data_IF_776967597198
#
_entry.id   IF_776967597198
#
_cell.length_a   1.000
_cell.length_b   1.000
_cell.length_c   1.000
_cell.angle_alpha   90.00
_cell.angle_beta   90.00
_cell.angle_gamma   90.00
#
_symmetry.space_group_name_H-M   'P 1'
#
loop_
_entity.id
_entity.type
_entity.pdbx_description
1 polymer ?
#
# COMPACT_ATOMS: atom_id res chain seq x y z
N UNK A 1 -5.85 14.75 10.25
CA UNK A 1 -5.46 13.53 10.72
C UNK A 1 -4.09 12.87 10.96
N UNK A 2 -4.18 12.43 12.09
CA UNK A 2 -2.43 11.88 12.06
C UNK A 2 -2.69 10.32 12.35
N UNK A 3 -2.02 9.70 11.80
CA UNK A 3 -1.91 8.05 11.82
C UNK A 3 -0.94 7.81 12.98
N UNK A 4 -1.32 6.86 13.77
CA UNK A 4 -0.54 6.01 14.99
C UNK A 4 -0.01 4.53 13.94
N UNK A 5 1.51 5.36 13.24
CA UNK A 5 1.83 4.76 12.11
C UNK A 5 2.83 3.24 13.13
N UNK A 6 3.51 4.30 14.05
CA UNK A 6 4.42 3.37 14.83
C UNK A 6 3.40 1.93 15.89
N UNK A 7 2.33 2.37 16.61
CA UNK A 7 1.87 1.47 17.00
C UNK A 7 1.41 0.14 15.69
N UNK A 8 0.96 0.89 15.37
CA UNK A 8 0.02 -0.10 13.69
C UNK A 8 0.98 -1.06 13.26
N UNK A 9 2.22 -0.50 12.53
CA UNK A 9 3.56 -1.65 12.03
C UNK A 9 3.70 -3.00 13.09
N UNK A 10 4.01 -2.03 14.47
CA UNK A 10 4.50 -3.01 15.23
C UNK A 10 3.64 -4.30 15.71
N UNK A 11 2.04 -4.27 15.43
CA UNK A 11 0.91 -5.31 15.56
C UNK A 11 0.57 -5.51 13.84
N UNK A 12 0.83 -5.22 12.73
CA UNK A 12 0.66 -5.76 11.78
C UNK A 12 1.26 -5.73 10.32
N UNK A 13 2.18 -5.67 10.70
CA UNK A 13 3.39 -5.81 9.92
C UNK A 13 3.50 -7.25 9.56
N UNK A 14 3.24 -7.44 7.93
CA UNK A 14 3.48 -8.76 7.55
C UNK A 14 2.34 -9.64 7.69
N UNK A 15 0.72 -9.14 8.32
CA UNK A 15 -0.24 -9.69 8.79
C UNK A 15 -1.23 -9.00 8.26
N UNK A 16 -2.36 -9.57 8.20
CA UNK A 16 -3.55 -9.52 7.88
C UNK A 16 -4.35 -8.85 8.61
N UNK A 17 -5.22 -7.40 8.27
CA UNK A 17 -5.85 -6.32 9.37
C UNK A 17 -7.31 -7.62 9.46
N UNK A 18 -7.66 -7.61 11.00
CA UNK A 18 -8.99 -8.13 11.24
C UNK A 18 -10.23 -7.23 10.52
N UNK A 19 -11.29 -8.00 9.89
CA UNK A 19 -12.05 -7.55 9.37
C UNK A 19 -12.05 -6.90 8.04
N UNK A 20 -13.34 -6.91 7.12
CA UNK A 20 -12.66 -6.37 5.99
C UNK A 20 -13.18 -5.18 5.20
N UNK A 21 -12.37 -5.02 4.78
CA UNK A 21 -11.66 -3.70 4.07
C UNK A 21 -11.11 -2.54 4.44
N UNK A 22 -11.34 -1.14 4.16
CA UNK A 22 -10.14 -0.23 3.91
C UNK A 22 -10.52 0.33 5.65
N UNK A 23 -12.29 0.34 5.76
CA UNK A 23 -12.66 0.80 6.91
C UNK A 23 -11.75 0.41 8.41
N UNK A 24 -11.72 -1.10 8.38
CA UNK A 24 -11.02 -1.31 9.61
C UNK A 24 -9.66 -0.90 10.06
N UNK A 25 -8.40 -0.87 8.33
CA UNK A 25 -7.55 -0.77 8.61
C UNK A 25 -7.36 1.32 9.11
N UNK A 26 -8.56 2.02 8.13
CA UNK A 26 -8.60 3.53 9.16
C UNK A 26 -8.81 3.43 10.09
N UNK A 27 -9.82 2.59 10.95
CA UNK A 27 -10.49 2.65 12.24
C UNK A 27 -8.77 2.58 13.20
N UNK A 28 -7.95 0.97 13.01
CA UNK A 28 -7.17 0.89 13.47
C UNK A 28 -6.11 1.96 13.60
N UNK A 29 -5.58 2.36 12.49
CA UNK A 29 -5.05 3.28 12.17
C UNK A 29 -4.73 4.99 12.92
N UNK A 30 -6.30 4.94 13.16
CA UNK A 30 -6.95 6.31 14.27
C UNK A 30 -7.41 5.91 15.39
N UNK A 31 -6.81 4.80 16.11
CA UNK A 31 -6.60 4.69 17.16
C UNK A 31 -8.21 4.56 18.04
N UNK A 32 -8.93 3.54 16.77
CA UNK A 32 -10.36 2.90 17.03
C UNK A 32 -11.46 3.52 16.32
N UNK A 33 -11.21 4.84 16.35
CA UNK A 33 -12.40 5.46 15.25
C UNK A 33 -12.37 5.36 14.00
N UNK A 34 -13.14 5.23 13.05
CA UNK A 34 -13.60 5.47 12.19
C UNK A 34 -13.51 6.97 11.35
N UNK A 35 -12.06 7.20 11.05
CA UNK A 35 -12.65 8.61 9.81
C UNK A 35 -13.48 8.48 8.98
N UNK A 36 -13.34 9.66 8.23
CA UNK A 36 -14.46 10.15 7.02
C UNK A 36 -12.98 9.35 5.85
N UNK A 37 -13.16 8.76 5.10
CA UNK A 37 -12.42 8.27 4.12
C UNK A 37 -12.83 8.07 2.42
N UNK A 38 -12.85 8.32 1.55
CA UNK A 38 -12.77 7.47 -0.08
C UNK A 38 -12.92 6.45 0.07
N UNK A 39 -13.49 5.15 0.12
CA UNK A 39 -13.54 3.66 0.31
C UNK A 39 -13.48 3.35 -1.28
N UNK A 40 -13.76 4.22 -2.27
CA UNK A 40 -13.24 3.24 -3.87
C UNK A 40 -11.94 4.09 -4.24
N UNK A 41 -11.05 5.22 -3.61
CA UNK A 41 -10.01 5.60 -4.16
C UNK A 41 -8.79 4.47 -3.21
N UNK A 42 -7.95 4.62 -4.51
CA UNK A 42 -6.57 3.61 -4.27
C UNK A 42 -5.45 4.20 -3.10
N UNK A 43 -5.58 5.25 -2.66
CA UNK A 43 -5.62 6.18 -1.70
C UNK A 43 -6.31 6.66 -0.28
N UNK A 44 -5.30 6.81 0.99
CA UNK A 44 -6.11 7.81 1.61
C UNK A 44 -5.07 8.28 1.83
N UNK A 45 -5.31 9.77 1.96
CA UNK A 45 -4.48 10.62 2.49
C UNK A 45 -4.54 11.22 4.01
N UNK A 46 -3.44 11.32 4.79
CA UNK A 46 -3.11 11.73 6.33
C UNK A 46 -2.40 13.01 6.32
N UNK A 47 -2.35 13.51 7.45
CA UNK A 47 -1.42 14.48 7.69
C UNK A 47 0.12 14.09 7.96
N UNK A 48 0.76 12.69 8.32
CA UNK A 48 1.94 12.31 8.32
C UNK A 48 2.03 10.99 7.46
N UNK A 49 0.86 10.80 6.89
CA UNK A 49 1.16 9.38 5.81
C UNK A 49 0.18 9.33 4.34
N UNK A 50 0.61 8.72 3.47
CA UNK A 50 -0.50 8.12 2.57
C UNK A 50 -0.92 6.28 2.93
N UNK A 51 -1.74 5.80 2.66
CA UNK A 51 -2.38 4.64 2.57
C UNK A 51 -2.49 4.02 1.18
N UNK A 52 -1.37 3.12 0.83
CA UNK A 52 -1.78 2.82 -0.54
C UNK A 52 -2.18 1.35 -0.56
N UNK A 53 -3.52 1.16 -1.09
CA UNK A 53 -4.38 0.24 -1.62
C UNK A 53 -4.09 -0.64 -2.78
N UNK A 54 -3.59 -1.73 -2.96
CA UNK A 54 -3.24 -2.76 -4.13
C UNK A 54 -4.09 -3.93 -3.79
N UNK A 55 -4.93 -4.13 -4.75
CA UNK A 55 -5.71 -5.86 -5.22
C UNK A 55 -4.58 -6.65 -5.96
N UNK A 56 -3.98 -7.26 -5.60
CA UNK A 56 -2.81 -8.45 -6.34
C UNK A 56 -3.05 -9.00 -7.86
N UNK A 57 -4.77 -9.54 -7.69
CA UNK A 57 -5.87 -10.16 -9.21
C UNK A 57 -6.81 -9.32 -9.48
N UNK A 58 -5.79 -7.53 -9.65
CA UNK A 58 -6.87 -6.81 -10.44
C UNK A 58 -6.64 -7.08 -12.07
N UNK A 59 -7.82 -7.16 -12.91
CA UNK A 59 -8.15 -7.67 -14.20
C UNK A 59 -7.90 -5.60 -14.73
N UNK A 60 -7.67 -4.79 -14.23
CA UNK A 60 -7.45 -3.83 -15.14
C UNK A 60 -6.35 -3.20 -15.46
N UNK A 61 -5.69 -3.43 -14.06
CA UNK A 61 -3.53 -2.98 -13.88
C UNK A 61 -3.09 -4.25 -13.37
N UNK A 62 -1.99 -4.64 -14.18
CA UNK A 62 -1.14 -5.96 -13.02
C UNK A 62 -0.34 -5.32 -12.63
N UNK A 63 -1.05 -5.09 -10.90
CA UNK A 63 -0.04 -4.97 -9.66
C UNK A 63 0.98 -5.91 -9.24
N UNK A 64 2.17 -5.82 -10.25
CA UNK A 64 2.73 -6.94 -10.08
C UNK A 64 4.02 -6.91 -9.27
N UNK A 65 4.41 -7.88 -8.04
CA UNK A 65 5.73 -7.57 -7.75
C UNK A 65 6.95 -7.89 -8.37
N UNK A 66 8.28 -7.25 -8.46
CA UNK A 66 9.47 -7.64 -9.41
C UNK A 66 10.14 -7.30 -8.04
N UNK A 67 11.58 -8.00 -9.09
CA UNK A 67 12.89 -8.02 -8.20
C UNK A 67 12.88 -8.76 -6.63
N UNK A 68 12.24 -9.86 -6.75
CA UNK A 68 12.11 -10.75 -5.81
C UNK A 68 11.00 -10.52 -5.06
N UNK A 69 10.01 -9.61 -5.32
CA UNK A 69 8.66 -9.05 -4.42
C UNK A 69 9.72 -7.83 -3.67
N UNK A 70 10.85 -7.31 -3.88
CA UNK A 70 10.86 -5.90 -3.10
C UNK A 70 10.31 -4.92 -4.13
N UNK A 71 10.12 -5.07 -5.10
CA UNK A 71 9.29 -3.80 -5.50
C UNK A 71 8.01 -3.93 -6.50
N UNK A 72 7.32 -3.05 -6.17
CA UNK A 72 5.49 -3.05 -6.03
C UNK A 72 5.76 -1.95 -7.54
N UNK A 73 4.56 -2.29 -8.62
CA UNK A 73 4.39 -1.16 -9.06
C UNK A 73 2.85 -0.48 -8.87
N UNK A 74 3.01 0.60 -8.35
CA UNK A 74 1.45 0.79 -8.04
C UNK A 74 1.30 1.73 -9.03
N UNK A 75 -0.59 2.03 -9.44
CA UNK A 75 -0.61 2.73 -10.91
C UNK A 75 -2.48 3.67 -9.65
N UNK A 76 -2.11 4.65 -10.70
CA UNK A 76 -2.81 6.44 -9.92
C UNK A 76 -4.00 6.18 -10.33
N UNK A 77 -5.32 6.47 -9.53
CA UNK A 77 -6.78 6.77 -9.84
C UNK A 77 -6.84 7.58 -11.10
N UNK A 78 -7.72 7.36 -12.28
CA UNK A 78 -8.04 7.98 -13.47
C UNK A 78 -7.97 9.61 -13.06
N UNK A 79 -8.28 10.38 -11.93
CA UNK A 79 -8.27 11.66 -12.12
C UNK A 79 -6.96 11.99 -11.39
N UNK A 80 -6.25 11.12 -11.34
CA UNK A 80 -4.50 11.74 -10.92
C UNK A 80 -4.14 12.15 -11.88
N UNK A 81 -3.58 13.40 -11.87
CA UNK A 81 -2.00 13.56 -12.42
C UNK A 81 -0.77 14.37 -11.56
N UNK A 82 0.09 14.51 -12.75
CA UNK A 82 1.11 14.87 -11.98
C UNK A 82 1.12 16.10 -10.47
N UNK A 83 0.25 16.75 -10.89
CA UNK A 83 0.45 18.15 -9.63
C UNK A 83 -0.87 17.80 -8.99
N UNK A 84 -1.45 16.32 -8.55
CA UNK A 84 -2.38 15.92 -7.75
C UNK A 84 -1.46 16.03 -6.37
N UNK A 85 -2.19 16.26 -5.59
CA UNK A 85 -1.88 16.98 -4.08
C UNK A 85 -0.87 15.03 -3.63
N UNK A 86 -2.08 13.79 -4.12
CA UNK A 86 -1.18 12.53 -3.42
C UNK A 86 0.12 12.29 -4.43
N UNK A 87 0.25 12.64 -5.81
CA UNK A 87 1.44 12.30 -6.48
C UNK A 87 2.61 13.36 -6.15
N UNK A 88 2.57 14.73 -5.56
CA UNK A 88 3.53 15.45 -5.06
C UNK A 88 3.79 14.90 -3.52
N UNK A 89 2.92 14.18 -2.85
CA UNK A 89 3.13 13.39 -1.61
C UNK A 89 4.01 12.01 -1.52
N UNK A 90 4.12 11.49 -2.61
CA UNK A 90 4.19 10.34 -3.06
C UNK A 90 5.55 10.55 -3.26
N UNK A 91 5.84 11.56 -3.45
CA UNK A 91 7.50 11.60 -3.98
C UNK A 91 7.83 12.63 -2.86
N UNK A 92 7.63 12.96 -1.37
CA UNK A 92 8.04 13.69 -0.52
C UNK A 92 8.44 12.53 1.04
N UNK A 93 8.80 12.88 1.95
CA UNK A 93 8.99 12.35 2.87
C UNK A 93 8.11 11.57 3.85
N UNK A 94 6.91 11.83 3.43
CA UNK A 94 5.67 11.01 4.50
C UNK A 94 5.69 9.84 4.53
N UNK A 95 5.06 9.32 5.24
CA UNK A 95 5.22 7.46 5.30
C UNK A 95 4.51 7.24 4.66
N UNK A 96 4.63 5.86 3.86
CA UNK A 96 3.35 5.87 2.85
C UNK A 96 3.70 4.47 3.23
N UNK A 97 2.34 3.49 3.30
CA UNK A 97 2.33 2.24 3.75
C UNK A 97 2.06 1.02 2.88
N UNK A 98 2.13 0.33 2.48
CA UNK A 98 1.41 -0.48 1.50
C UNK A 98 0.63 -1.32 2.18
N UNK A 99 -0.77 -1.66 1.44
CA UNK A 99 -1.80 -2.78 1.64
C UNK A 99 -2.03 -3.29 0.29
N UNK A 100 -1.70 -4.46 0.53
CA UNK A 100 -2.46 -5.67 -0.30
C UNK A 100 -3.21 -6.92 -0.07
N UNK A 101 -4.42 -7.18 -1.02
CA UNK A 101 -5.03 -8.26 -0.92
C UNK A 101 -5.03 -8.90 -2.10
N UNK A 102 -5.50 -10.06 -2.24
CA UNK A 102 -6.04 -10.82 -3.23
C UNK A 102 -7.61 -10.55 -3.17
N UNK A 103 -8.23 -11.08 -4.36
CA UNK A 103 -10.00 -11.01 -4.50
C UNK A 103 -10.56 -11.45 -2.93
N UNK A 104 -11.55 -10.88 -2.54
CA UNK A 104 -12.26 -11.64 -1.03
C UNK A 104 -11.26 -11.81 0.15
N UNK A 105 -10.09 -11.39 -0.28
CA UNK A 105 -8.99 -11.18 1.77
C UNK A 105 -8.93 -10.27 2.10
N UNK A 106 -8.29 -10.23 3.28
CA UNK A 106 -8.43 -9.15 3.89
C UNK A 106 -7.31 -8.19 3.52
N UNK A 107 -7.03 -6.94 4.07
CA UNK A 107 -5.82 -6.08 3.61
C UNK A 107 -4.49 -6.86 4.51
N UNK A 108 -3.64 -7.27 3.39
CA UNK A 108 -2.17 -7.30 4.20
C UNK A 108 -1.40 -6.04 4.42
N UNK A 109 -0.75 -6.10 5.78
CA UNK A 109 -0.02 -4.33 5.58
C UNK A 109 1.75 -5.21 5.45
N UNK A 110 2.06 -4.71 3.97
CA UNK A 110 3.40 -5.05 3.58
C UNK A 110 4.66 -3.63 3.87
N UNK A 111 3.91 -2.98 5.64
CA UNK A 111 4.76 -1.69 6.09
C UNK A 111 4.87 -0.79 4.55
N UNK A 112 6.39 -0.14 5.25
CA UNK A 112 6.64 1.20 4.47
C UNK A 112 7.32 0.75 3.23
N UNK A 113 7.13 1.74 2.55
CA UNK A 113 7.50 1.90 0.54
C UNK A 113 8.71 3.26 0.48
N UNK A 114 8.86 3.54 -0.60
CA UNK A 114 9.49 3.99 -1.42
C UNK A 114 8.84 4.37 -2.44
N UNK A 115 8.94 6.04 -3.09
CA UNK A 115 8.64 5.81 -4.63
C UNK A 115 10.04 5.75 -5.03
N UNK A 116 10.49 4.77 -5.94
CA UNK A 116 11.93 5.50 -6.41
C UNK A 116 11.89 5.53 -7.99
N UNK A 117 10.87 5.20 -8.05
CA UNK A 117 11.02 5.71 -10.25
C UNK A 117 9.46 5.98 -10.33
N UNK A 118 9.07 6.47 -11.37
CA UNK A 118 7.55 6.79 -11.86
C UNK A 118 7.59 7.32 -13.32
N UNK A 119 6.91 6.88 -14.04
CA UNK A 119 6.39 8.04 -15.12
C UNK A 119 4.89 9.00 -14.63
N UNK A 120 5.23 10.16 -14.84
CA UNK A 120 4.11 10.92 -13.89
C UNK A 120 3.60 11.73 -15.05
N UNK A 121 3.64 11.84 -16.36
CA UNK A 121 3.08 11.85 -17.44
C UNK A 121 2.27 10.88 -18.38
N UNK A 122 2.35 9.79 -17.75
CA UNK A 122 1.35 8.64 -18.10
C UNK A 122 -0.24 8.53 -17.29
N UNK A 123 -0.94 8.29 -18.03
CA UNK A 123 -2.24 8.36 -17.99
C UNK A 123 -2.62 6.70 -17.95
N UNK A 124 -2.65 5.44 -16.93
CA UNK A 124 -2.44 6.02 -15.75
C UNK A 124 -0.89 6.47 -15.13
N UNK A 125 -0.40 7.65 -14.16
CA UNK A 125 0.48 7.63 -13.58
C UNK A 125 0.60 6.05 -13.22
N UNK A 126 2.32 5.84 -13.63
CA UNK A 126 2.56 4.34 -12.68
C UNK A 126 3.77 4.78 -11.73
N UNK A 127 4.16 4.38 -10.33
CA UNK A 127 5.16 4.74 -9.62
C UNK A 127 5.75 3.30 -9.12
N UNK A 128 7.00 2.96 -9.23
CA UNK A 128 7.83 1.67 -8.83
C UNK A 128 7.67 2.20 -7.18
N UNK A 129 7.52 1.17 -5.95
CA UNK A 129 7.99 1.60 -5.34
C UNK A 129 8.71 0.30 -4.71
N UNK A 130 9.50 0.46 -3.44
CA UNK A 130 10.46 -0.50 -2.73
C UNK A 130 10.05 -0.65 -1.29
N UNK A 131 9.93 -1.84 -1.13
CA UNK A 131 9.61 -2.19 0.13
C UNK A 131 10.61 -2.07 1.40
N UNK A 132 10.59 -0.97 2.43
CA UNK A 132 11.64 -0.81 2.87
C UNK A 132 11.36 -2.22 4.43
N UNK A 133 10.44 -2.83 4.21
CA UNK A 133 10.26 -3.43 5.41
C UNK A 133 10.62 -5.14 4.96
N UNK A 134 11.28 -5.27 3.47
CA UNK A 134 11.86 -6.36 3.04
C UNK A 134 11.90 -7.33 3.91
N UNK A 135 13.08 -7.49 4.20
CA UNK A 135 13.92 -8.66 5.09
C UNK A 135 13.27 -9.07 6.25
N UNK A 136 12.17 -8.00 6.97
CA UNK A 136 11.49 -8.49 8.10
C UNK A 136 9.92 -9.10 7.31
N UNK A 137 10.16 -9.13 6.68
CA UNK A 137 8.32 -9.48 5.59
C UNK A 137 8.90 -10.67 4.98
N UNK A 138 9.80 -11.17 4.37
CA UNK A 138 10.38 -12.30 3.81
C UNK A 138 10.93 -13.31 4.93
N UNK A 139 11.16 -12.92 6.20
CA UNK A 139 11.38 -13.91 7.33
C UNK A 139 10.24 -14.49 7.74
N UNK A 140 8.92 -13.64 8.57
CA UNK A 140 8.33 -13.33 9.01
C UNK A 140 6.84 -13.54 9.22
N UNK A 141 6.75 -13.23 7.74
CA UNK A 141 4.83 -13.32 7.06
C UNK A 141 4.98 -14.10 6.52
N UNK A 142 4.08 -15.10 6.59
CA UNK A 142 3.67 -16.36 5.91
C UNK A 142 2.78 -15.81 4.38
N UNK A 143 2.05 -14.94 4.97
CA UNK A 143 1.21 -14.24 3.43
C UNK A 143 2.36 -13.63 2.53
N UNK A 144 3.29 -13.08 2.90
CA UNK A 144 4.54 -12.50 1.99
C UNK A 144 5.38 -13.77 1.34
N UNK A 145 5.20 -14.91 2.20
CA UNK A 145 6.26 -15.72 1.72
C UNK A 145 5.62 -16.88 0.38
N UNK A 146 4.16 -16.44 0.92
CA UNK A 146 3.22 -17.07 -0.54
C UNK A 146 3.33 -15.87 -2.13
N UNK A 147 2.66 -14.78 -1.25
CA UNK A 147 3.43 -13.89 -2.96
C UNK A 147 4.89 -13.92 -3.23
N UNK A 148 5.86 -14.85 -2.65
CA UNK A 148 6.90 -14.41 -2.86
C UNK A 148 7.37 -15.76 -4.54
N UNK A 149 6.57 -17.06 -3.71
CA UNK A 149 6.42 -17.92 -4.48
C UNK A 149 5.89 -17.93 -6.02
N UNK A 150 4.96 -17.16 -6.17
CA UNK A 150 4.21 -16.84 -6.98
C UNK A 150 5.19 -15.77 -7.97
N UNK A 151 5.74 -14.90 -7.80
CA UNK A 151 6.91 -14.24 -8.51
C UNK A 151 7.55 -15.05 -9.09
N UNK A 152 7.99 -15.66 -8.17
CA UNK A 152 9.43 -16.73 -9.03
C UNK A 152 9.23 -17.47 -9.64
N UNK A 153 8.15 -17.76 -10.43
CA UNK A 153 7.38 -18.39 -11.81
C UNK A 153 7.69 -17.94 -12.88
#
# INVERSE_FOLDING_TARGET
MTANIHPFLTTYLGTCVPDFGKASVMQIANNGLLPRFNKYSGVAEWNNALFLWVNLDGHTYTNTFTHHAQHMMWYGGSKMHKDSRVIIRLRTEVDKLLFVRREGEHYCCLGRVDAVAGDYDAHPIAIKLHLRDYEALAKTSGYFQEILRHVRK
#
